data_IF_593209541418
#
_entry.id   IF_593209541418
#
_cell.length_a   1.000
_cell.length_b   1.000
_cell.length_c   1.000
_cell.angle_alpha   90.00
_cell.angle_beta   90.00
_cell.angle_gamma   90.00
#
_symmetry.space_group_name_H-M   'P 1'
#
loop_
_entity.id
_entity.type
_entity.pdbx_description
1 polymer ?
#
# COMPACT_ATOMS: atom_id res chain seq x y z
N UNK A 1 -7.31 1.86 -23.83
CA UNK A 1 -6.99 1.72 -22.42
C UNK A 1 -5.49 2.25 -22.85
N UNK A 2 -4.75 2.80 -21.81
CA UNK A 2 -3.08 2.53 -21.79
C UNK A 2 -2.81 2.17 -20.21
N UNK A 3 -2.05 1.55 -20.56
CA UNK A 3 -2.04 -0.09 -19.43
C UNK A 3 -2.56 -0.56 -18.75
N UNK A 4 -1.94 -1.65 -17.95
CA UNK A 4 -2.65 -2.47 -17.59
C UNK A 4 -2.86 -2.44 -15.57
N UNK A 5 -4.12 -2.51 -15.05
CA UNK A 5 -4.42 -2.55 -13.37
C UNK A 5 -4.15 -3.93 -13.39
N UNK A 6 -3.83 -4.82 -12.47
CA UNK A 6 -3.62 -6.05 -11.81
C UNK A 6 -3.91 -5.96 -10.10
N UNK A 7 -5.02 -5.96 -9.76
CA UNK A 7 -5.71 -5.88 -8.34
C UNK A 7 -5.85 -7.62 -7.74
N UNK A 8 -5.67 -7.45 -6.37
CA UNK A 8 -5.68 -8.27 -5.68
C UNK A 8 -5.94 -7.60 -4.52
N UNK A 9 -7.77 -7.86 -4.41
CA UNK A 9 -8.83 -7.08 -3.72
C UNK A 9 -8.86 -7.46 -2.16
N UNK A 10 -8.15 -8.85 -2.43
CA UNK A 10 -8.46 -9.58 -0.85
C UNK A 10 -7.32 -10.54 -0.85
N UNK A 11 -6.05 -9.70 -0.73
CA UNK A 11 -4.78 -10.46 -0.67
C UNK A 11 -4.71 -11.83 0.63
N UNK A 12 -5.14 -11.30 2.18
CA UNK A 12 -5.27 -12.39 3.23
C UNK A 12 -6.81 -12.58 3.47
N UNK A 13 -7.40 -13.28 2.76
CA UNK A 13 -8.64 -14.04 2.86
C UNK A 13 -8.85 -14.16 4.01
N UNK A 14 -7.88 -15.22 5.34
CA UNK A 14 -8.36 -16.05 6.13
C UNK A 14 -8.14 -14.98 7.22
N UNK A 15 -7.16 -13.40 7.22
CA UNK A 15 -7.60 -12.53 8.33
C UNK A 15 -8.52 -11.46 7.91
N UNK A 16 -8.82 -11.43 6.95
CA UNK A 16 -10.15 -10.93 6.86
C UNK A 16 -11.28 -11.64 7.38
N UNK A 17 -11.40 -12.51 7.24
CA UNK A 17 -12.90 -13.28 7.40
C UNK A 17 -12.40 -13.38 9.10
N UNK A 18 -11.72 -13.05 9.55
CA UNK A 18 -11.41 -13.20 11.35
C UNK A 18 -11.38 -11.91 11.79
N UNK A 19 -11.41 -10.47 10.92
CA UNK A 19 -11.36 -9.76 11.54
C UNK A 19 -10.04 -9.47 12.45
N UNK A 20 -8.94 -9.57 12.08
CA UNK A 20 -7.77 -9.67 12.50
C UNK A 20 -6.35 -9.58 11.51
N UNK A 21 -5.29 -9.12 12.57
CA UNK A 21 -3.82 -8.70 11.48
C UNK A 21 -3.25 -9.73 10.49
N UNK A 22 -3.36 -10.79 11.26
CA UNK A 22 -3.10 -12.64 10.99
C UNK A 22 -3.68 -13.44 10.84
N UNK A 23 -3.14 -14.51 9.63
CA UNK A 23 -4.22 -14.82 9.21
C UNK A 23 -4.23 -16.19 10.10
N UNK A 24 -4.77 -17.67 9.55
CA UNK A 24 -5.17 -18.66 10.06
C UNK A 24 -4.17 -19.27 10.55
N UNK A 25 -2.65 -18.96 10.56
CA UNK A 25 -1.42 -19.48 10.95
C UNK A 25 -0.61 -18.28 12.18
N UNK A 26 -1.48 -17.25 12.30
CA UNK A 26 -1.22 -16.49 13.35
C UNK A 26 0.31 -15.50 12.62
N UNK A 27 0.88 -15.59 11.68
CA UNK A 27 2.08 -15.12 10.80
C UNK A 27 1.49 -13.88 10.50
N UNK A 28 2.32 -12.76 10.13
CA UNK A 28 2.11 -11.61 9.56
C UNK A 28 2.36 -11.14 8.31
N UNK A 29 1.57 -11.43 6.95
CA UNK A 29 1.77 -11.55 5.86
C UNK A 29 2.19 -10.81 4.89
N UNK A 30 2.47 -9.54 6.01
CA UNK A 30 3.50 -8.62 5.31
C UNK A 30 4.90 -8.73 6.10
N UNK A 31 5.12 -9.53 6.35
CA UNK A 31 6.44 -10.06 7.16
C UNK A 31 6.66 -11.28 6.03
N UNK A 32 6.26 -11.80 5.71
CA UNK A 32 6.46 -12.92 4.82
C UNK A 32 7.07 -12.90 2.99
N UNK A 33 7.28 -11.94 2.86
CA UNK A 33 7.37 -11.90 1.65
C UNK A 33 9.08 -12.17 1.38
N UNK A 34 9.66 -12.58 0.34
CA UNK A 34 9.17 -12.92 -0.77
C UNK A 34 8.31 -14.50 -1.11
N UNK A 35 8.10 -15.13 0.15
CA UNK A 35 6.96 -16.62 0.65
C UNK A 35 8.21 -17.51 0.39
N UNK A 36 7.69 -18.37 0.63
CA UNK A 36 8.03 -20.07 0.60
C UNK A 36 6.62 -20.85 0.69
N UNK A 37 6.93 -21.49 -0.91
CA UNK A 37 5.89 -22.79 -1.19
C UNK A 37 5.60 -23.65 -0.62
N UNK A 38 6.82 -24.48 0.35
CA UNK A 38 6.54 -25.28 1.21
C UNK A 38 6.23 -24.33 2.74
N UNK A 39 6.34 -23.47 2.94
CA UNK A 39 6.13 -22.52 4.51
C UNK A 39 4.87 -22.79 5.04
N UNK A 40 4.53 -21.77 5.71
CA UNK A 40 3.10 -21.95 6.46
C UNK A 40 2.31 -21.10 5.56
N UNK A 41 1.06 -21.01 5.88
CA UNK A 41 0.03 -20.69 5.19
C UNK A 41 0.47 -19.10 4.85
N UNK A 42 0.42 -18.09 5.43
CA UNK A 42 1.08 -16.64 4.96
C UNK A 42 2.32 -16.70 4.34
N UNK A 43 3.32 -17.72 4.63
CA UNK A 43 4.76 -17.79 3.37
C UNK A 43 3.94 -18.45 2.17
N UNK A 44 2.70 -19.03 2.33
CA UNK A 44 2.39 -19.96 0.75
C UNK A 44 1.84 -18.66 0.00
N UNK A 45 1.25 -17.80 0.99
CA UNK A 45 0.10 -16.79 0.46
C UNK A 45 0.72 -15.80 -0.45
N UNK A 46 2.08 -15.69 1.02
CA UNK A 46 2.99 -14.71 -0.15
C UNK A 46 3.97 -14.57 -1.24
N UNK A 47 4.25 -15.83 -1.08
CA UNK A 47 4.82 -16.49 -2.75
C UNK A 47 3.57 -16.59 -4.18
N UNK A 48 2.85 -16.81 -3.54
CA UNK A 48 1.71 -16.59 -4.93
C UNK A 48 1.73 -14.98 -5.04
N UNK A 49 1.33 -14.33 -3.88
CA UNK A 49 1.41 -12.70 -4.44
C UNK A 49 2.54 -12.19 -5.21
N UNK A 50 3.54 -12.81 -5.07
CA UNK A 50 5.12 -12.90 -5.14
C UNK A 50 5.11 -13.29 -6.92
N UNK A 51 4.74 -14.47 -6.94
CA UNK A 51 4.50 -15.12 -8.35
C UNK A 51 3.57 -14.19 -9.89
N UNK A 52 2.17 -13.61 -8.62
CA UNK A 52 1.52 -12.59 -9.46
C UNK A 52 2.36 -11.11 -9.72
N UNK A 53 3.72 -11.13 -9.11
CA UNK A 53 4.29 -9.76 -9.15
C UNK A 53 5.40 -10.19 -10.25
N UNK A 54 5.87 -11.39 -10.29
CA UNK A 54 6.98 -11.66 -11.37
C UNK A 54 6.22 -12.20 -12.65
N UNK A 55 4.86 -13.00 -12.64
CA UNK A 55 4.48 -13.26 -14.00
C UNK A 55 3.88 -11.74 -14.84
N UNK A 56 3.39 -10.23 -14.27
CA UNK A 56 3.30 -9.51 -14.26
C UNK A 56 3.72 -8.53 -14.78
N UNK A 57 5.44 -8.09 -13.99
CA UNK A 57 5.82 -7.67 -14.51
C UNK A 57 5.78 -6.06 -14.08
N UNK A 58 4.91 -5.77 -12.85
CA UNK A 58 4.49 -4.40 -12.85
C UNK A 58 5.32 -3.22 -12.88
N UNK A 59 5.34 -1.87 -13.09
CA UNK A 59 6.25 -1.07 -13.02
C UNK A 59 6.20 -0.07 -12.08
N UNK A 60 4.99 -0.20 -11.65
CA UNK A 60 4.31 0.20 -9.81
C UNK A 60 3.35 -0.93 -9.31
N UNK A 61 3.82 -0.60 -8.21
CA UNK A 61 2.99 -1.87 -7.11
C UNK A 61 3.00 -0.77 -5.91
N UNK A 62 1.30 -0.50 -5.60
CA UNK A 62 0.52 -0.15 -4.71
C UNK A 62 0.37 -1.35 -3.67
N UNK A 63 0.50 -0.91 -1.92
CA UNK A 63 0.20 -2.05 -0.82
C UNK A 63 -1.28 -0.75 -0.37
N UNK A 64 -2.66 -1.12 0.08
CA UNK A 64 -3.51 0.05 0.37
C UNK A 64 -3.72 -0.68 2.17
N UNK A 65 -3.09 0.11 3.09
CA UNK A 65 -3.15 -0.39 4.88
C UNK A 65 -4.30 0.62 5.35
N UNK A 66 -4.18 0.95 6.91
CA UNK A 66 -4.78 1.36 7.41
C UNK A 66 -4.13 1.30 8.96
N UNK A 67 -4.22 2.54 9.34
CA UNK A 67 -3.28 2.54 11.20
C UNK A 67 -4.00 2.47 11.82
N UNK A 68 -4.05 2.27 13.05
CA UNK A 68 -4.65 3.04 14.14
C UNK A 68 -4.92 4.58 14.29
N UNK A 69 -3.98 5.05 14.43
CA UNK A 69 -3.77 7.00 15.02
C UNK A 69 -3.23 7.70 13.57
N UNK A 70 -3.33 9.02 13.60
CA UNK A 70 -2.75 9.95 12.90
C UNK A 70 -0.97 10.10 13.13
N UNK A 71 -0.41 9.92 11.76
CA UNK A 71 1.16 10.34 12.02
C UNK A 71 1.36 11.79 12.92
N UNK A 72 0.41 12.86 12.36
CA UNK A 72 0.53 13.93 12.82
C UNK A 72 0.25 14.41 14.05
N UNK A 73 -0.31 13.65 14.54
CA UNK A 73 -0.94 13.58 16.27
C UNK A 73 -0.22 12.61 17.00
N UNK A 74 0.12 11.45 16.67
CA UNK A 74 1.42 10.46 17.65
C UNK A 74 2.32 9.87 16.67
N UNK A 75 2.91 10.70 16.36
CA UNK A 75 4.44 10.19 15.68
C UNK A 75 5.04 8.51 16.10
N UNK A 76 4.98 7.89 14.18
CA UNK A 76 5.15 6.65 14.74
C UNK A 76 3.81 5.53 14.21
N UNK A 77 2.40 6.40 14.74
CA UNK A 77 1.06 5.89 14.01
C UNK A 77 0.84 5.17 12.70
N UNK A 78 2.08 6.18 11.87
CA UNK A 78 1.29 5.91 10.30
C UNK A 78 0.27 6.07 9.43
N UNK A 79 -0.94 6.55 10.33
CA UNK A 79 -2.28 7.36 9.88
C UNK A 79 -1.71 8.56 9.11
N UNK A 80 -2.46 8.64 7.71
CA UNK A 80 -2.66 9.35 6.87
C UNK A 80 -1.22 9.51 6.11
N UNK A 81 -0.96 8.42 5.86
CA UNK A 81 1.19 8.76 5.05
C UNK A 81 0.80 7.89 3.83
N UNK A 82 1.61 8.31 2.96
CA UNK A 82 2.45 7.61 2.04
C UNK A 82 3.99 7.29 1.86
N UNK A 83 3.54 6.15 2.27
CA UNK A 83 5.50 5.22 2.65
C UNK A 83 6.04 5.06 1.09
N UNK A 84 7.01 5.27 1.09
CA UNK A 84 8.27 4.88 -0.15
C UNK A 84 9.44 4.10 0.38
N UNK A 85 10.05 3.51 -0.81
CA UNK A 85 11.43 3.20 -0.66
C UNK A 85 12.21 4.25 -0.10
N UNK A 86 13.17 4.41 0.70
CA UNK A 86 14.45 5.18 1.27
C UNK A 86 15.39 5.20 -0.89
N UNK A 87 15.52 7.03 -0.68
CA UNK A 87 16.27 7.59 -2.13
C UNK A 87 15.58 6.95 -3.10
N UNK A 88 14.04 6.80 -3.30
CA UNK A 88 12.78 7.16 -4.47
C UNK A 88 13.21 8.42 -5.06
N UNK A 89 13.30 8.06 -6.37
CA UNK A 89 13.49 9.04 -7.45
C UNK A 89 12.02 10.15 -7.89
N UNK A 90 11.46 9.33 -7.39
CA UNK A 90 10.00 10.14 -8.17
C UNK A 90 9.18 10.96 -7.00
N UNK A 91 9.78 11.92 -6.25
CA UNK A 91 10.18 13.01 -5.39
C UNK A 91 8.92 14.20 -5.77
N UNK A 92 9.02 14.56 -7.23
CA UNK A 92 8.12 15.12 -7.81
C UNK A 92 6.61 14.91 -7.79
N UNK A 93 6.46 13.48 -8.39
CA UNK A 93 5.36 12.61 -8.47
C UNK A 93 4.52 12.49 -7.33
N UNK A 94 5.45 12.34 -6.13
CA UNK A 94 4.82 11.63 -4.22
C UNK A 94 3.90 13.45 -4.25
N UNK A 95 5.36 14.49 -4.49
CA UNK A 95 4.51 16.18 -3.86
C UNK A 95 3.42 15.81 -4.48
N UNK A 96 3.24 16.50 -6.31
CA UNK A 96 2.07 16.16 -6.74
C UNK A 96 0.48 15.32 -6.14
N UNK A 97 1.15 14.16 -6.09
CA UNK A 97 0.06 13.32 -5.13
C UNK A 97 0.24 13.84 -4.11
N UNK A 98 0.06 13.95 -3.14
CA UNK A 98 0.32 14.75 -2.04
C UNK A 98 -0.75 15.87 -1.98
N UNK A 99 -0.45 16.85 -2.86
CA UNK A 99 -1.38 18.12 -3.01
C UNK A 99 -2.85 18.08 -3.35
N UNK A 100 -2.73 16.85 -4.08
CA UNK A 100 -4.09 17.39 -4.71
C UNK A 100 -4.77 15.69 -3.95
N UNK A 101 -4.11 15.19 -3.14
CA UNK A 101 -4.82 14.25 -2.19
C UNK A 101 -5.29 15.12 -1.22
N UNK A 102 -4.58 15.85 -0.23
CA UNK A 102 -4.50 17.04 0.36
C UNK A 102 -5.92 18.21 0.57
N UNK A 103 -5.88 18.72 -0.93
CA UNK A 103 -7.39 19.23 -1.53
C UNK A 103 -7.96 18.89 -1.17
N UNK A 104 -8.64 17.63 -0.81
CA UNK A 104 -9.58 17.36 -0.27
C UNK A 104 -9.84 16.85 1.64
N UNK A 105 -8.61 17.59 2.08
CA UNK A 105 -8.38 16.67 3.62
C UNK A 105 -8.88 18.03 4.37
N UNK A 106 -10.16 18.36 5.07
CA UNK A 106 -10.40 19.49 5.71
C UNK A 106 -9.52 20.04 6.80
N UNK A 107 -9.42 19.12 7.48
CA UNK A 107 -8.28 18.98 8.81
C UNK A 107 -7.20 19.13 8.60
N UNK A 108 -6.08 20.26 8.49
CA UNK A 108 -4.75 20.26 8.19
C UNK A 108 -3.76 19.05 9.22
N UNK A 109 -4.22 18.56 10.63
CA UNK A 109 -3.76 17.49 10.99
C UNK A 109 -4.30 16.31 10.52
N UNK A 110 -5.09 16.24 9.67
CA UNK A 110 -5.11 14.88 9.06
C UNK A 110 -4.59 14.94 7.59
N UNK A 111 -3.69 16.26 7.24
CA UNK A 111 -2.91 16.12 5.91
C UNK A 111 -2.27 14.69 5.98
N UNK A 112 -1.93 14.08 4.51
CA UNK A 112 -1.24 12.65 4.32
C UNK A 112 0.21 13.38 4.43
N UNK A 113 1.04 12.32 4.63
CA UNK A 113 2.36 13.28 5.12
C UNK A 113 3.41 11.72 3.67
N UNK A 114 4.39 12.55 3.27
CA UNK A 114 5.31 11.52 2.97
C UNK A 114 6.42 10.88 3.89
N UNK A 115 6.47 9.52 4.05
CA UNK A 115 7.35 9.01 4.96
C UNK A 115 8.48 7.91 4.00
N UNK A 116 9.20 7.67 4.40
CA UNK A 116 10.29 6.98 3.72
C UNK A 116 11.07 5.55 4.46
N UNK A 117 10.94 4.42 4.05
CA UNK A 117 11.48 3.72 4.78
C UNK A 117 10.17 1.77 4.25
N UNK A 118 10.76 1.27 3.82
CA UNK A 118 9.83 -0.31 3.80
C UNK A 118 10.40 -1.35 4.95
N UNK A 119 9.39 -2.08 5.29
CA UNK A 119 9.36 -2.88 6.02
C UNK A 119 10.30 -4.13 5.94
N UNK A 120 11.33 -5.06 5.92
CA UNK A 120 11.83 -5.94 5.54
C UNK A 120 10.86 -7.28 5.80
N UNK A 121 10.51 -8.07 4.75
CA UNK A 121 9.57 -8.97 4.46
C UNK A 121 8.38 -8.28 3.92
N UNK A 122 7.89 -7.39 3.71
CA UNK A 122 6.90 -6.36 3.24
C UNK A 122 6.84 -6.98 1.72
N UNK A 123 5.53 -6.64 0.86
CA UNK A 123 5.12 -6.89 -0.54
C UNK A 123 5.83 -5.72 -1.05
N UNK A 124 6.11 -4.80 -0.40
CA UNK A 124 6.61 -3.29 -1.46
C UNK A 124 8.19 -3.62 -1.04
N UNK A 125 8.77 -3.69 -0.14
CA UNK A 125 9.99 -4.48 -0.15
C UNK A 125 10.40 -5.94 -1.09
N UNK A 126 9.75 -6.53 -1.44
CA UNK A 126 9.83 -7.90 -2.70
C UNK A 126 9.86 -6.78 -3.99
N UNK A 127 8.62 -6.34 -4.07
CA UNK A 127 8.19 -5.56 -5.57
C UNK A 127 9.94 -4.69 -5.76
N UNK A 128 10.26 -3.47 -4.55
CA UNK A 128 11.38 -3.02 -4.87
C UNK A 128 12.79 -3.54 -5.40
N UNK A 129 12.87 -5.13 -4.72
CA UNK A 129 14.03 -5.72 -4.93
C UNK A 129 13.89 -6.23 -6.56
N UNK A 130 12.33 -6.28 -7.09
CA UNK A 130 12.36 -6.56 -8.25
C UNK A 130 12.44 -5.22 -9.51
N UNK A 131 12.71 -4.06 -9.22
CA UNK A 131 12.91 -2.72 -9.86
C UNK A 131 11.37 -2.43 -10.07
N UNK A 132 10.55 -2.96 -9.36
CA UNK A 132 9.25 -1.93 -9.63
C UNK A 132 9.16 -0.88 -8.48
N UNK A 133 8.55 -0.01 -9.21
CA UNK A 133 8.46 1.49 -8.16
C UNK A 133 7.28 1.25 -7.22
N UNK A 134 7.30 1.36 -5.54
CA UNK A 134 5.85 1.34 -5.10
C UNK A 134 5.95 2.41 -4.00
N UNK A 135 4.55 2.05 -3.84
CA UNK A 135 3.92 3.20 -2.48
C UNK A 135 3.35 2.24 -1.34
N UNK A 136 3.81 2.78 -0.55
CA UNK A 136 2.42 2.03 0.78
C UNK A 136 0.97 3.50 1.14
N UNK A 137 -0.25 3.17 1.22
CA UNK A 137 -0.86 4.11 1.82
C UNK A 137 -1.51 3.89 2.72
N UNK A 138 -1.71 4.39 3.80
CA UNK A 138 -2.00 4.62 5.45
C UNK A 138 -2.79 5.64 5.45
N UNK A 139 -4.34 4.95 5.53
CA UNK A 139 -5.47 5.84 6.13
C UNK A 139 -5.75 5.72 7.77
N UNK A 140 -6.12 6.40 8.24
CA UNK A 140 -5.93 6.49 9.73
C UNK A 140 -7.85 5.63 10.01
N UNK A 141 -7.42 4.78 10.76
CA UNK A 141 -8.81 4.06 11.35
C UNK A 141 -9.82 4.93 12.14
N UNK A 142 -9.20 6.13 13.22
CA UNK A 142 -10.11 7.17 13.54
C UNK A 142 -11.33 7.78 12.81
N UNK A 143 -10.84 7.90 11.26
CA UNK A 143 -11.58 8.23 10.18
C UNK A 143 -12.77 7.59 9.92
N UNK A 144 -13.78 7.88 9.68
CA UNK A 144 -15.76 6.88 8.90
C UNK A 144 -14.90 5.92 8.13
N UNK A 145 -15.32 4.62 7.72
CA UNK A 145 -15.13 3.85 6.70
C UNK A 145 -15.44 4.56 5.17
N UNK A 146 -16.30 5.32 4.79
CA UNK A 146 -16.27 5.62 3.70
C UNK A 146 -15.51 6.99 3.51
N UNK A 147 -14.79 7.42 4.52
CA UNK A 147 -13.58 8.55 4.36
C UNK A 147 -12.21 7.87 4.01
N UNK A 148 -12.03 6.90 4.57
CA UNK A 148 -10.65 5.63 4.47
C UNK A 148 -10.92 5.30 3.32
N UNK A 149 -11.76 4.75 2.52
CA UNK A 149 -12.24 3.95 0.81
C UNK A 149 -11.89 5.06 0.31
N UNK A 150 -12.30 6.29 0.11
CA UNK A 150 -12.17 7.33 -0.81
C UNK A 150 -11.05 7.63 -0.97
N UNK A 151 -10.02 8.55 0.36
CA UNK A 151 -8.88 8.34 0.15
C UNK A 151 -8.10 7.05 -0.52
N UNK A 152 -8.43 5.66 -0.26
CA UNK A 152 -7.55 4.88 -0.86
C UNK A 152 -7.88 5.03 -2.19
N UNK A 153 -8.94 4.83 -2.57
CA UNK A 153 -9.34 5.25 -3.78
C UNK A 153 -8.89 6.61 -4.52
N UNK A 154 -8.78 7.53 -4.21
CA UNK A 154 -8.33 8.84 -4.42
C UNK A 154 -6.65 8.62 -4.90
N UNK A 155 -5.90 8.03 -3.79
CA UNK A 155 -4.89 7.78 -4.36
C UNK A 155 -4.67 7.14 -5.36
N UNK A 156 -5.04 5.65 -5.67
CA UNK A 156 -4.84 5.14 -6.72
C UNK A 156 -5.24 5.75 -7.82
N UNK A 157 -6.36 6.41 -7.46
CA UNK A 157 -6.61 7.51 -9.08
C UNK A 157 -6.18 8.53 -9.51
N UNK A 158 -5.46 9.41 -8.32
CA UNK A 158 -4.30 10.54 -8.69
C UNK A 158 -3.04 9.65 -9.19
N UNK A 159 -2.61 8.63 -8.79
CA UNK A 159 -1.32 8.36 -9.20
C UNK A 159 -1.79 7.98 -10.83
N UNK A 160 -2.47 7.36 -11.04
CA UNK A 160 -2.84 6.11 -12.80
C UNK A 160 -3.15 8.07 -13.16
N UNK A 161 -3.72 8.66 -12.94
CA UNK A 161 -3.60 10.01 -13.56
C UNK A 161 -2.02 10.76 -14.02
N UNK A 162 -1.74 11.08 -12.89
CA UNK A 162 -0.20 11.16 -12.82
C UNK A 162 0.59 10.38 -13.81
N UNK A 163 0.36 8.73 -13.73
CA UNK A 163 1.45 7.89 -14.62
C UNK A 163 0.46 8.16 -16.15
N UNK A 164 -0.60 8.95 -16.29
CA UNK A 164 -1.14 9.18 -17.40
C UNK A 164 -1.67 7.24 -17.96
N UNK A 165 -2.16 6.10 -17.30
CA UNK A 165 -2.60 5.05 -16.78
C UNK A 165 -4.35 5.60 -17.23
N UNK A 166 -4.83 5.10 -17.83
CA UNK A 166 -5.86 4.94 -18.13
C UNK A 166 -7.00 3.32 -18.16
N UNK A 167 -7.81 3.48 -17.43
CA UNK A 167 -8.21 2.09 -17.61
C UNK A 167 -9.93 1.92 -17.16
N UNK A 168 -10.30 1.67 -18.13
CA UNK A 168 -12.54 1.87 -18.27
C UNK A 168 -12.88 0.06 -17.56
#
# INVERSE_FOLDING_TARGET
DRGTLVVIPRANVTAITREQRCGADGVDLNRSFPGDENGSLSWQLAAAIHRVMLEFEPDWVLDLHEAQAFERLQPGALGQTIIVPRGAEHTELIEALLERLNCSVTQPEHHFLPLQGLAAGSSLAAASKMGAECLLVETCRQLPLAQRVDYQRRVVSILLDLLGVTVY
#
